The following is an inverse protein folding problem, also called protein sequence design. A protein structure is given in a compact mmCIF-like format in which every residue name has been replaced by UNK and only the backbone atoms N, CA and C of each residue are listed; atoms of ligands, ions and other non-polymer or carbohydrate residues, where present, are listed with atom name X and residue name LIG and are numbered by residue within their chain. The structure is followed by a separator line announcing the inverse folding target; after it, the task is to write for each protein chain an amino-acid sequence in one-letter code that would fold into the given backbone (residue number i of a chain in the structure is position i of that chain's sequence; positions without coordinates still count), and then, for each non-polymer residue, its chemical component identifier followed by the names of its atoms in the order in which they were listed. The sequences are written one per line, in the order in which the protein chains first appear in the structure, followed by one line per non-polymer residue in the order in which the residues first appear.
data_IF_265604755240
#
_entry.id   IF_265604755240
#
_cell.length_a   1.000
_cell.length_b   1.000
_cell.length_c   1.000
_cell.angle_alpha   90.00
_cell.angle_beta   90.00
_cell.angle_gamma   90.00
#
_symmetry.space_group_name_H-M   'P 1'
#
loop_
_entity.id
_entity.type
_entity.pdbx_description
1 polymer ?
#
# COMPACT_ATOMS: atom_id res chain seq x y z
N UNK A 1 -7.86 -16.15 -13.76
CA UNK A 1 -7.71 -15.05 -13.78
C UNK A 1 -7.06 -14.16 -12.72
N UNK A 2 -6.19 -13.32 -12.66
CA UNK A 2 -5.76 -12.85 -11.61
C UNK A 2 -6.73 -11.33 -11.76
N UNK A 3 -6.69 -10.97 -10.31
CA UNK A 3 -7.69 -9.69 -10.01
C UNK A 3 -6.75 -8.46 -9.28
N UNK A 4 -6.55 -7.26 -9.41
CA UNK A 4 -5.69 -6.48 -9.04
C UNK A 4 -6.84 -4.94 -8.55
N UNK A 5 -6.45 -5.02 -7.31
CA UNK A 5 -6.79 -3.52 -6.72
C UNK A 5 -6.91 -2.22 -7.09
N UNK A 6 -7.46 -1.28 -7.26
CA UNK A 6 -7.27 0.16 -7.89
C UNK A 6 -7.37 1.21 -6.65
N UNK A 7 -6.39 1.81 -6.46
CA UNK A 7 -5.92 2.67 -5.35
C UNK A 7 -6.89 3.57 -4.88
N UNK A 8 -7.89 4.33 -5.73
CA UNK A 8 -8.85 5.16 -5.45
C UNK A 8 -8.47 6.39 -5.43
N UNK A 9 -9.26 7.39 -4.74
CA UNK A 9 -8.74 8.64 -4.70
C UNK A 9 -7.75 8.49 -3.26
N UNK A 10 -6.80 9.97 -3.51
CA UNK A 10 -5.91 10.09 -2.08
C UNK A 10 -6.14 9.36 -0.89
N UNK A 11 -5.66 9.32 -0.34
CA UNK A 11 -6.77 8.90 1.60
C UNK A 11 -5.63 9.92 2.69
N UNK A 12 -5.90 10.40 3.17
CA UNK A 12 -5.26 11.10 3.80
C UNK A 12 -4.40 10.86 5.10
N UNK A 13 -5.21 9.75 5.29
CA UNK A 13 -4.70 8.48 5.87
C UNK A 13 -3.98 7.29 5.50
N UNK A 14 -2.34 7.41 5.73
CA UNK A 14 -1.39 6.51 5.41
C UNK A 14 -2.09 5.35 5.86
N UNK A 15 -2.28 4.53 7.14
CA UNK A 15 -2.72 3.94 7.75
C UNK A 15 -4.04 2.99 6.84
N UNK A 16 -4.72 3.71 7.15
CA UNK A 16 -6.25 2.97 6.53
C UNK A 16 -5.97 3.01 4.89
N UNK A 17 -5.43 3.87 4.32
CA UNK A 17 -4.83 3.35 2.97
C UNK A 17 -4.51 1.53 2.84
N UNK A 18 -3.34 1.70 3.37
CA UNK A 18 -2.36 0.55 4.04
C UNK A 18 -3.05 -0.72 4.09
N UNK A 19 -4.11 -0.55 4.98
CA UNK A 19 -5.31 -1.66 5.53
C UNK A 19 -6.38 -1.73 4.59
N UNK A 20 -6.64 -0.93 3.60
CA UNK A 20 -7.21 -1.27 2.75
C UNK A 20 -6.89 -2.32 1.60
N UNK A 21 -5.48 -1.83 1.64
CA UNK A 21 -4.58 -3.03 0.42
C UNK A 21 -4.28 -4.19 1.16
N UNK A 22 -4.08 -4.25 2.43
CA UNK A 22 -3.93 -5.54 2.69
C UNK A 22 -5.25 -6.19 2.78
N UNK A 23 -6.55 -5.55 3.58
CA UNK A 23 -7.48 -6.35 3.22
C UNK A 23 -8.34 -7.02 2.00
N UNK A 24 -7.65 -5.94 0.70
CA UNK A 24 -8.11 -6.59 -0.47
C UNK A 24 -6.94 -8.02 -0.98
N UNK A 25 -5.87 -7.95 -0.64
CA UNK A 25 -4.92 -9.12 -0.55
C UNK A 25 -5.31 -10.27 0.34
N UNK A 26 -5.97 -10.15 1.39
CA UNK A 26 -6.77 -11.24 2.70
C UNK A 26 -7.73 -11.72 1.86
N UNK A 27 -8.75 -10.95 0.92
CA UNK A 27 -9.99 -11.48 0.07
C UNK A 27 -9.14 -12.22 -1.09
N UNK A 28 -8.18 -12.43 -1.27
CA UNK A 28 -7.31 -13.13 -2.69
C UNK A 28 -7.11 -11.94 -3.97
N UNK A 29 -6.96 -10.94 -3.69
CA UNK A 29 -6.36 -9.66 -4.77
C UNK A 29 -5.01 -9.98 -5.25
N UNK A 30 -4.78 -10.68 -6.48
CA UNK A 30 -3.41 -10.79 -7.13
C UNK A 30 -2.77 -9.68 -7.26
N UNK A 31 -2.97 -8.70 -6.25
CA UNK A 31 -1.71 -7.08 -6.52
C UNK A 31 -2.57 -6.02 -6.58
N UNK A 32 -2.13 -4.85 -6.60
CA UNK A 32 -3.08 -3.31 -6.54
C UNK A 32 -1.98 -2.35 -7.89
N UNK A 33 -2.56 -1.37 -8.34
CA UNK A 33 -2.72 -0.44 -9.17
C UNK A 33 -2.68 0.52 -8.42
N UNK A 34 -1.63 1.23 -8.01
CA UNK A 34 -2.00 2.44 -7.24
C UNK A 34 -0.85 3.80 -7.98
N UNK A 35 -2.18 4.93 -7.96
CA UNK A 35 -1.44 6.07 -8.73
C UNK A 35 -1.33 7.25 -7.57
N UNK A 36 -2.56 7.90 -7.39
CA UNK A 36 -2.62 9.23 -6.33
C UNK A 36 -1.70 9.25 -4.86
N UNK A 37 -2.43 7.95 -4.76
CA UNK A 37 -1.84 7.41 -3.29
C UNK A 37 -0.10 7.56 -2.89
N UNK A 38 0.68 7.16 -4.11
CA UNK A 38 2.07 6.41 -4.06
C UNK A 38 2.61 8.59 -4.44
N UNK A 39 2.06 8.93 -5.99
CA UNK A 39 2.45 9.97 -6.56
C UNK A 39 2.48 11.46 -5.48
N UNK A 40 1.55 11.49 -4.77
CA UNK A 40 0.76 12.45 -3.97
C UNK A 40 1.36 12.27 -2.37
N UNK A 41 1.55 11.24 -2.05
CA UNK A 41 2.72 10.75 -0.75
C UNK A 41 3.81 11.97 -0.92
N UNK A 42 3.77 12.38 0.24
CA UNK A 42 4.94 13.59 1.36
C UNK A 42 6.30 12.28 0.96
N UNK A 43 6.39 11.01 1.12
CA UNK A 43 7.51 10.19 0.68
C UNK A 43 7.01 8.99 -0.76
N UNK A 44 6.97 9.29 -1.98
CA UNK A 44 6.96 8.48 -3.01
C UNK A 44 7.44 7.11 -2.67
N UNK A 45 8.66 7.37 -2.81
CA UNK A 45 9.46 6.16 -2.85
C UNK A 45 9.37 5.10 -1.74
N UNK A 46 9.17 5.84 -0.54
CA UNK A 46 9.08 4.98 0.53
C UNK A 46 7.45 3.91 0.24
N UNK A 47 6.31 4.79 0.04
CA UNK A 47 5.09 4.38 -0.30
C UNK A 47 5.37 3.38 -0.85
N UNK A 48 6.10 3.34 -1.81
CA UNK A 48 6.29 2.54 -3.15
C UNK A 48 6.48 1.28 -2.35
N UNK A 49 8.05 0.96 -1.75
CA UNK A 49 8.47 0.34 -0.85
C UNK A 49 7.56 -0.41 0.11
N UNK A 50 6.33 0.48 0.65
CA UNK A 50 5.16 -0.34 1.80
C UNK A 50 4.51 -1.21 1.05
N UNK A 51 4.14 -0.30 0.04
CA UNK A 51 3.04 -1.14 -1.11
C UNK A 51 3.66 -2.30 -1.76
N UNK A 52 5.16 -2.58 -1.72
CA UNK A 52 6.02 -3.81 -2.24
C UNK A 52 6.12 -4.63 -0.99
N UNK A 53 6.19 -4.36 0.04
CA UNK A 53 6.15 -4.94 1.12
C UNK A 53 5.00 -6.04 1.22
N UNK A 54 3.84 -5.30 1.20
CA UNK A 54 2.76 -5.46 1.65
C UNK A 54 2.05 -7.10 0.40
N UNK A 55 2.59 -6.51 -0.79
CA UNK A 55 2.03 -7.63 -1.91
C UNK A 55 3.15 -8.69 -2.12
N UNK A 56 4.36 -8.47 -2.04
CA UNK A 56 5.54 -9.18 -2.54
C UNK A 56 6.35 -10.36 -1.01
N UNK A 57 5.87 -9.63 0.33
CA UNK A 57 6.50 -10.59 1.30
C UNK A 57 5.50 -10.29 2.06
N UNK A 58 4.74 -10.45 1.82
CA UNK A 58 3.22 -10.53 2.98
C UNK A 58 3.11 -9.74 4.69
N UNK A 59 3.63 -8.87 4.50
CA UNK A 59 4.24 -7.93 5.70
C UNK A 59 2.53 -7.61 6.52
N UNK A 60 2.54 -7.20 7.57
CA UNK A 60 1.25 -6.75 7.94
C UNK A 60 1.22 -5.03 7.72
N UNK A 61 0.10 -4.08 8.67
CA UNK A 61 0.21 -3.01 7.78
C UNK A 61 1.09 -1.85 8.74
N UNK A 62 1.56 -2.33 10.03
CA UNK A 62 2.13 -2.05 11.00
C UNK A 62 3.84 -1.57 10.17
N UNK A 63 4.13 -3.03 9.76
CA UNK A 63 5.63 -2.99 9.52
C UNK A 63 5.28 -2.18 8.37
N UNK A 64 4.08 -1.78 7.19
CA UNK A 64 4.10 -1.39 6.20
C UNK A 64 4.14 0.17 6.32
N UNK A 65 3.66 0.84 7.43
CA UNK A 65 3.69 2.01 8.13
C UNK A 65 5.21 2.29 9.07
N UNK A 66 5.80 1.59 9.51
CA UNK A 66 7.27 1.83 9.81
C UNK A 66 8.33 2.12 8.46
N UNK A 67 8.06 0.96 7.33
CA UNK A 67 9.17 1.16 6.26
C UNK A 67 8.65 2.79 5.69
N UNK A 68 7.30 3.07 5.93
CA UNK A 68 6.80 4.24 5.43
C UNK A 68 7.31 5.46 6.06
N UNK A 69 7.49 5.19 7.74
CA UNK A 69 7.99 6.71 8.41
C UNK A 69 9.80 6.31 8.66
N UNK A 70 9.91 5.23 8.49
CA UNK A 70 11.47 5.06 8.48
C UNK A 70 12.72 5.83 7.62
N UNK A 71 12.10 6.19 6.49
CA UNK A 71 12.28 6.77 5.26
C UNK A 71 12.41 8.29 5.49
N UNK A 72 11.93 9.09 6.63
CA UNK A 72 11.75 10.40 7.09
C UNK A 72 13.26 11.09 7.06
#
# INVERSE_FOLDING_TARGET
MPVLVLGGPKTYSDQEFLASIRGALDAGAAGVVIGRNVWQSAFPAAMTQALVALVHRDVNVDDALHILHESR
#
